data_IF_968694627489
#
_entry.id   IF_968694627489
#
_cell.length_a   1.000
_cell.length_b   1.000
_cell.length_c   1.000
_cell.angle_alpha   90.00
_cell.angle_beta   90.00
_cell.angle_gamma   90.00
#
_symmetry.space_group_name_H-M   'P 1'
#
loop_
_entity.id
_entity.type
_entity.pdbx_description
1 polymer ?
#
# COMPACT_ATOMS: atom_id res chain seq x y z
N UNK A 1 -39.32 8.56 47.74
CA UNK A 1 -39.02 8.45 46.30
C UNK A 1 -38.35 7.42 45.95
N UNK A 2 -39.17 6.77 45.38
CA UNK A 2 -38.62 5.14 44.61
C UNK A 2 -37.56 5.43 43.01
N UNK A 3 -36.73 4.85 43.16
CA UNK A 3 -35.99 5.37 42.28
C UNK A 3 -36.57 4.02 40.95
N UNK A 4 -37.20 4.61 39.90
CA UNK A 4 -37.45 3.75 38.69
C UNK A 4 -36.42 3.03 38.12
N UNK A 5 -36.53 1.70 37.55
CA UNK A 5 -35.83 1.02 36.69
C UNK A 5 -35.82 1.03 35.61
N UNK A 6 -35.47 2.31 34.94
CA UNK A 6 -34.98 2.86 34.05
C UNK A 6 -33.52 3.51 32.93
N UNK A 7 -33.12 3.00 34.10
CA UNK A 7 -31.64 3.57 33.75
C UNK A 7 -30.09 2.00 33.74
N UNK A 8 -30.83 0.68 32.72
CA UNK A 8 -30.34 0.17 32.75
C UNK A 8 -30.17 -0.93 31.87
N UNK A 9 -31.25 -0.68 30.59
CA UNK A 9 -31.24 -0.76 28.72
C UNK A 9 -30.17 -0.08 27.93
N UNK A 10 -29.28 0.16 28.68
CA UNK A 10 -28.30 1.36 27.44
C UNK A 10 -26.79 0.83 28.03
N UNK A 11 -26.20 -0.69 27.61
CA UNK A 11 -25.09 -1.44 27.71
C UNK A 11 -24.96 -2.09 26.77
N UNK A 12 -23.84 -2.59 26.09
CA UNK A 12 -23.05 -2.18 25.12
C UNK A 12 -23.11 -3.31 23.78
N UNK A 13 -24.00 -3.42 23.40
CA UNK A 13 -23.35 -4.69 22.01
C UNK A 13 -22.65 -4.32 21.39
N UNK A 14 -21.92 -3.32 21.06
CA UNK A 14 -20.80 -2.98 20.26
C UNK A 14 -19.67 -3.90 21.20
N UNK A 15 -19.23 -3.72 21.82
CA UNK A 15 -17.92 -4.32 22.68
C UNK A 15 -17.63 -5.66 22.61
N UNK A 16 -19.05 -6.03 23.63
CA UNK A 16 -18.72 -8.16 23.54
C UNK A 16 -19.03 -8.24 22.47
N UNK A 17 -19.96 -8.37 20.89
CA UNK A 17 -19.69 -8.42 19.64
C UNK A 17 -18.48 -8.28 19.26
N UNK A 18 -17.76 -6.78 19.14
CA UNK A 18 -16.30 -6.64 18.75
C UNK A 18 -15.63 -8.16 19.76
N UNK A 19 -15.60 -8.15 20.51
CA UNK A 19 -14.83 -9.06 21.38
C UNK A 19 -14.82 -10.48 21.05
N UNK A 20 -16.52 -10.94 20.81
CA UNK A 20 -16.49 -12.39 20.14
C UNK A 20 -16.51 -12.37 18.95
N UNK A 21 -16.33 -11.70 17.80
CA UNK A 21 -15.33 -11.27 16.11
C UNK A 21 -13.93 -11.79 16.37
N UNK A 22 -13.22 -11.12 17.31
CA UNK A 22 -11.87 -11.36 17.97
C UNK A 22 -11.41 -12.62 18.37
N UNK A 23 -12.23 -12.95 19.61
CA UNK A 23 -12.13 -14.25 19.73
C UNK A 23 -12.36 -15.50 18.90
N UNK A 24 -13.75 -15.56 18.05
CA UNK A 24 -13.54 -16.21 17.00
C UNK A 24 -12.69 -16.19 16.03
N UNK A 25 -11.97 -14.68 15.46
CA UNK A 25 -10.91 -14.79 14.83
C UNK A 25 -9.91 -15.47 15.37
N UNK A 26 -9.02 -15.38 16.45
CA UNK A 26 -7.83 -15.95 16.99
C UNK A 26 -8.10 -17.14 17.06
N UNK A 27 -9.30 -18.24 17.58
CA UNK A 27 -9.83 -19.17 17.37
C UNK A 27 -9.66 -20.28 16.08
N UNK A 28 -10.05 -19.07 14.89
CA UNK A 28 -10.00 -19.73 14.01
C UNK A 28 -8.42 -19.86 13.40
N UNK A 29 -7.44 -18.52 13.45
CA UNK A 29 -6.10 -18.66 13.48
C UNK A 29 -5.61 -19.29 14.17
N UNK A 30 -5.78 -19.88 15.58
CA UNK A 30 -5.04 -20.86 16.47
C UNK A 30 -5.25 -22.67 16.22
N UNK A 31 -6.93 -22.84 15.32
CA UNK A 31 -7.05 -23.97 14.74
C UNK A 31 -6.85 -24.53 13.16
N UNK A 32 -6.54 -23.50 12.75
CA UNK A 32 -5.54 -23.68 11.53
C UNK A 32 -4.17 -23.71 11.62
N UNK A 33 -3.64 -23.22 13.08
CA UNK A 33 -1.71 -23.53 12.27
C UNK A 33 -1.73 -22.56 11.79
N UNK A 34 -2.18 -21.78 11.24
CA UNK A 34 -1.88 -20.31 10.06
C UNK A 34 -1.12 -19.39 10.62
N UNK A 35 -0.96 -19.24 12.20
CA UNK A 35 0.21 -18.41 12.71
C UNK A 35 1.22 -18.86 12.72
N UNK A 36 1.71 -20.07 11.94
CA UNK A 36 3.03 -20.69 12.02
C UNK A 36 3.73 -20.14 10.35
N UNK A 37 2.91 -20.03 9.54
CA UNK A 37 3.46 -19.67 7.98
C UNK A 37 2.58 -18.64 8.08
N UNK A 38 3.59 -17.40 7.24
CA UNK A 38 3.67 -16.41 6.63
C UNK A 38 2.79 -16.95 5.12
N UNK A 39 1.56 -16.43 4.42
CA UNK A 39 0.82 -16.35 3.25
C UNK A 39 1.85 -16.23 2.53
N UNK A 40 2.37 -17.48 1.38
CA UNK A 40 2.76 -16.98 0.42
C UNK A 40 2.01 -16.76 -0.82
N UNK A 41 0.87 -17.34 -0.79
CA UNK A 41 -0.32 -17.11 -1.91
C UNK A 41 -0.36 -15.07 -2.02
N UNK A 42 -1.03 -14.57 -3.40
CA UNK A 42 -1.38 -13.18 -3.04
C UNK A 42 -2.45 -13.11 -2.61
N UNK A 43 -3.03 -11.85 -2.03
CA UNK A 43 -4.92 -11.76 -1.94
C UNK A 43 -5.16 -10.84 -3.01
N UNK A 44 -6.00 -10.89 -4.23
CA UNK A 44 -5.80 -9.93 -4.77
C UNK A 44 -7.49 -9.32 -4.14
N UNK A 45 -7.40 -7.94 -4.70
CA UNK A 45 -8.40 -7.01 -3.67
C UNK A 45 -8.80 -6.52 -5.30
N UNK A 46 -8.37 -5.92 -6.11
CA UNK A 46 -9.00 -5.04 -7.55
C UNK A 46 -8.58 -5.61 -8.41
N UNK A 47 -8.51 -6.37 -9.41
CA UNK A 47 -8.27 -7.26 -10.88
C UNK A 47 -9.30 -6.63 -12.00
N UNK A 48 -8.55 -5.89 -12.47
CA UNK A 48 -8.69 -5.08 -13.61
C UNK A 48 -8.44 -5.52 -14.81
N UNK A 49 -8.05 -6.93 -14.83
CA UNK A 49 -8.50 -7.76 -16.14
C UNK A 49 -10.17 -7.68 -16.84
N UNK A 50 -11.05 -7.40 -15.32
CA UNK A 50 -12.23 -7.69 -15.55
C UNK A 50 -13.09 -6.62 -15.44
N UNK A 51 -13.78 -6.21 -16.11
CA UNK A 51 -14.87 -5.04 -16.71
C UNK A 51 -15.20 -5.32 -15.11
N UNK A 52 -16.21 -5.75 -14.39
CA UNK A 52 -16.99 -5.76 -13.25
C UNK A 52 -16.10 -5.27 -12.51
N UNK A 53 -14.84 -5.31 -12.33
CA UNK A 53 -13.76 -4.40 -11.42
C UNK A 53 -14.05 -2.90 -11.65
N UNK A 54 -13.57 -2.42 -12.87
CA UNK A 54 -14.43 -1.15 -13.49
C UNK A 54 -15.69 -0.61 -12.51
N UNK A 55 -16.57 -1.51 -12.87
CA UNK A 55 -17.85 -0.50 -12.55
C UNK A 55 -17.71 -0.71 -11.10
N UNK A 56 -17.11 -1.85 -10.75
CA UNK A 56 -17.39 -1.37 -8.67
C UNK A 56 -16.45 -0.63 -8.18
N UNK A 57 -16.01 0.69 -9.16
CA UNK A 57 -15.25 1.86 -9.07
C UNK A 57 -16.29 2.80 -8.98
N UNK A 58 -15.45 3.81 -8.58
CA UNK A 58 -16.35 5.01 -8.55
C UNK A 58 -15.30 6.20 -8.69
N UNK A 59 -15.45 7.36 -9.96
CA UNK A 59 -14.39 8.79 -9.98
C UNK A 59 -14.66 9.91 -9.16
N UNK A 60 -13.99 10.60 -8.60
CA UNK A 60 -14.39 11.47 -7.91
C UNK A 60 -13.54 12.54 -8.27
N UNK A 61 -14.34 14.23 -8.80
CA UNK A 61 -13.17 14.78 -9.30
C UNK A 61 -13.61 16.26 -8.17
N UNK A 62 -12.73 17.78 -8.55
CA UNK A 62 -13.32 18.71 -7.81
C UNK A 62 -14.30 19.26 -8.50
N UNK A 63 -14.79 18.84 -9.49
CA UNK A 63 -16.43 19.29 -10.56
C UNK A 63 -17.26 18.80 -9.04
N UNK A 64 -17.41 17.91 -8.67
CA UNK A 64 -17.93 17.93 -6.89
C UNK A 64 -18.82 19.35 -6.28
N UNK A 65 -17.49 20.16 -6.39
CA UNK A 65 -17.45 21.68 -5.85
C UNK A 65 -17.30 22.55 -6.35
N UNK A 66 -17.31 22.06 -7.93
CA UNK A 66 -17.16 23.21 -9.00
C UNK A 66 -16.15 23.55 -9.97
N UNK A 67 -15.10 22.75 -9.21
CA UNK A 67 -13.79 22.73 -10.24
C UNK A 67 -13.95 22.41 -11.92
N UNK A 68 -13.19 22.50 -12.51
CA UNK A 68 -13.21 22.33 -14.52
C UNK A 68 -12.45 20.53 -13.93
N UNK A 69 -11.59 20.38 -13.19
CA UNK A 69 -10.67 18.84 -13.55
C UNK A 69 -11.98 17.51 -13.96
N UNK A 70 -11.54 16.95 -13.94
CA UNK A 70 -12.09 15.29 -15.07
C UNK A 70 -11.52 14.14 -14.50
N UNK A 71 -12.39 13.02 -14.71
CA UNK A 71 -11.91 11.86 -13.99
C UNK A 71 -12.81 11.20 -14.80
N UNK A 72 -12.39 10.13 -15.34
CA UNK A 72 -12.91 8.75 -15.95
C UNK A 72 -12.01 7.63 -15.72
N UNK A 73 -12.77 6.40 -15.53
CA UNK A 73 -12.09 4.92 -15.04
C UNK A 73 -12.74 4.21 -16.04
N UNK A 74 -12.31 4.04 -17.37
CA UNK A 74 -12.51 2.69 -18.45
C UNK A 74 -11.42 1.87 -18.12
N UNK A 75 -12.66 0.36 -18.73
CA UNK A 75 -11.77 -0.80 -18.71
C UNK A 75 -11.03 -0.74 -20.60
N UNK A 76 -10.02 -1.48 -20.53
CA UNK A 76 -9.40 -1.65 -21.60
C UNK A 76 -9.20 -3.07 -21.56
N UNK A 77 -9.35 -4.05 -22.52
CA UNK A 77 -9.37 -5.53 -23.05
C UNK A 77 -8.01 -5.63 -23.48
N UNK A 78 -7.36 -7.15 -23.21
CA UNK A 78 -6.14 -7.40 -23.39
C UNK A 78 -6.38 -6.96 -24.97
N UNK A 79 -4.67 -6.69 -25.14
CA UNK A 79 -4.17 -6.71 -26.54
C UNK A 79 -3.23 -7.55 -26.99
N UNK A 80 -3.51 -9.11 -27.36
CA UNK A 80 -2.02 -9.38 -27.68
C UNK A 80 -1.19 -9.36 -28.59
N UNK A 81 -1.63 -8.52 -29.60
CA UNK A 81 -0.66 -8.07 -31.01
C UNK A 81 0.21 -7.37 -30.16
N UNK A 82 -0.35 -6.14 -29.07
CA UNK A 82 0.97 -5.71 -28.30
C UNK A 82 1.29 -5.77 -26.92
N UNK A 83 0.78 -7.08 -26.50
CA UNK A 83 1.26 -7.87 -25.19
C UNK A 83 1.09 -7.18 -24.32
N UNK A 84 -0.49 -6.06 -24.22
CA UNK A 84 -1.07 -5.32 -23.34
C UNK A 84 -1.85 -6.16 -22.68
N UNK A 85 -2.51 -6.25 -21.34
CA UNK A 85 -3.00 -6.98 -20.49
C UNK A 85 -4.14 -6.51 -20.15
N UNK A 86 -5.12 -6.80 -19.70
CA UNK A 86 -6.82 -6.29 -20.05
C UNK A 86 -6.32 -5.60 -18.30
N UNK A 87 -6.68 -4.22 -18.33
CA UNK A 87 -6.38 -3.15 -17.39
C UNK A 87 -7.93 -2.11 -17.52
N UNK A 88 -7.37 -1.51 -16.51
CA UNK A 88 -8.71 0.28 -15.82
C UNK A 88 -7.56 1.30 -16.54
N UNK A 89 -8.04 2.43 -17.28
CA UNK A 89 -7.30 3.28 -17.99
C UNK A 89 -8.32 4.56 -16.57
N UNK A 90 -7.41 5.11 -16.15
CA UNK A 90 -8.08 6.05 -15.17
C UNK A 90 -7.23 7.41 -15.64
N UNK A 91 -8.37 8.39 -16.56
CA UNK A 91 -7.59 9.26 -17.22
C UNK A 91 -8.25 10.76 -16.99
N UNK A 92 -8.06 11.59 -17.57
CA UNK A 92 -8.72 12.77 -17.39
C UNK A 92 -7.77 13.86 -17.28
N UNK A 93 -8.31 15.47 -17.13
CA UNK A 93 -7.41 16.33 -16.92
C UNK A 93 -7.41 17.29 -15.88
N UNK A 94 -6.40 17.93 -14.82
CA UNK A 94 -6.35 18.59 -14.24
C UNK A 94 -6.82 20.20 -14.64
N UNK A 95 -7.31 21.05 -13.59
CA UNK A 95 -7.61 22.16 -13.60
C UNK A 95 -7.48 22.62 -12.44
N UNK A 96 -6.66 23.63 -11.87
CA UNK A 96 -6.48 24.50 -10.73
C UNK A 96 -7.27 25.94 -11.01
N UNK A 97 -7.92 25.53 -11.48
CA UNK A 97 -9.26 27.29 -11.71
C UNK A 97 -10.01 26.67 -10.93
N UNK A 98 -10.04 28.16 -10.06
CA UNK A 98 -11.06 28.16 -8.67
C UNK A 98 -12.60 28.40 -9.49
N UNK A 99 -14.10 28.18 -9.17
CA UNK A 99 -15.29 28.08 -9.26
C UNK A 99 -15.51 29.68 -8.64
N UNK A 100 -16.19 30.52 -9.37
CA UNK A 100 -16.93 31.64 -8.74
C UNK A 100 -17.24 31.68 -7.47
N UNK A 101 -16.80 30.98 -6.68
CA UNK A 101 -17.08 30.86 -5.20
C UNK A 101 -16.63 30.77 -4.09
N UNK A 102 -16.38 31.92 -2.90
CA UNK A 102 -15.07 32.12 -2.54
C UNK A 102 -15.04 30.73 -1.29
N UNK A 103 -16.13 29.73 -1.14
CA UNK A 103 -16.12 29.17 -0.29
C UNK A 103 -15.11 27.72 -0.32
N UNK A 104 -14.67 28.02 -1.60
CA UNK A 104 -13.71 26.71 -2.52
C UNK A 104 -12.29 27.22 -2.80
N UNK A 105 -11.49 26.99 -1.61
CA UNK A 105 -10.22 27.69 -1.50
C UNK A 105 -9.25 26.81 -2.35
N UNK A 106 -9.19 25.71 -2.96
CA UNK A 106 -8.59 24.55 -3.28
C UNK A 106 -9.24 23.45 -4.86
N UNK A 107 -8.64 23.29 -5.68
CA UNK A 107 -9.35 22.35 -6.37
C UNK A 107 -8.45 22.29 -7.23
N UNK A 108 -8.14 21.12 -8.23
CA UNK A 108 -7.04 20.64 -9.06
C UNK A 108 -7.09 18.96 -8.44
N UNK A 109 -8.36 17.93 -8.19
CA UNK A 109 -8.31 16.95 -7.76
C UNK A 109 -8.91 16.36 -8.69
N UNK A 110 -8.34 14.91 -8.97
CA UNK A 110 -8.89 13.89 -9.75
C UNK A 110 -8.83 12.52 -8.78
N UNK A 111 -9.78 11.68 -8.77
CA UNK A 111 -9.55 10.19 -8.06
C UNK A 111 -10.49 8.99 -8.33
N UNK A 112 -10.25 7.76 -7.95
CA UNK A 112 -11.45 6.32 -8.21
C UNK A 112 -10.76 5.98 -7.10
N UNK A 113 -11.91 5.09 -6.23
CA UNK A 113 -12.51 4.24 -5.21
C UNK A 113 -12.88 3.09 -5.82
N UNK A 114 -12.06 2.03 -5.28
CA UNK A 114 -13.72 0.66 -5.23
C UNK A 114 -15.03 1.27 -4.47
N UNK A 115 -16.44 1.13 -4.91
CA UNK A 115 -17.59 1.02 -4.21
C UNK A 115 -17.19 -0.04 -2.72
N UNK A 116 -17.84 0.61 -1.71
CA UNK A 116 -17.41 -0.81 -0.71
C UNK A 116 -18.32 -1.90 -0.29
N UNK A 117 -18.04 -3.17 -0.48
CA UNK A 117 -18.77 -3.88 -0.88
C UNK A 117 -19.47 -4.63 0.13
N UNK A 118 -20.34 -3.72 0.27
CA UNK A 118 -21.91 -3.63 0.64
C UNK A 118 -21.66 -4.66 2.41
N UNK A 119 -23.05 -4.85 2.07
CA UNK A 119 -23.05 -5.88 3.95
C UNK A 119 -23.61 -6.82 3.05
N UNK A 120 -23.32 -7.89 4.03
CA UNK A 120 -23.80 -9.11 4.47
C UNK A 120 -24.61 -9.45 5.67
N UNK A 121 -25.27 -10.64 5.57
CA UNK A 121 -26.23 -10.84 6.83
C UNK A 121 -25.92 -10.79 8.32
N UNK A 122 -24.53 -10.56 8.66
CA UNK A 122 -23.91 -10.15 9.98
C UNK A 122 -23.03 -9.15 9.90
N UNK A 123 -22.95 -8.25 8.47
CA UNK A 123 -22.46 -7.02 8.51
C UNK A 123 -21.79 -6.56 7.05
N UNK A 124 -21.44 -5.13 7.64
CA UNK A 124 -20.50 -5.14 6.46
C UNK A 124 -19.50 -5.88 5.87
N UNK A 125 -18.93 -6.22 4.50
CA UNK A 125 -17.75 -6.83 4.18
C UNK A 125 -16.71 -5.91 4.60
N UNK A 126 -15.19 -6.87 4.79
CA UNK A 126 -14.17 -5.81 4.87
C UNK A 126 -13.24 -6.75 3.86
N UNK A 127 -11.88 -6.37 3.59
CA UNK A 127 -11.02 -7.03 3.24
C UNK A 127 -9.76 -7.25 4.72
N UNK A 128 -9.81 -8.78 4.92
CA UNK A 128 -8.49 -8.85 5.88
C UNK A 128 -7.29 -9.13 5.47
N UNK A 129 -6.44 -8.06 5.32
CA UNK A 129 -4.95 -8.02 4.65
C UNK A 129 -3.77 -8.26 5.59
N UNK A 130 -4.58 -7.96 7.10
CA UNK A 130 -3.74 -8.56 8.34
C UNK A 130 -2.46 -9.21 8.30
N UNK A 131 -2.41 -10.62 7.11
CA UNK A 131 -1.42 -11.68 7.20
C UNK A 131 -0.13 -11.00 6.26
N UNK A 132 -0.33 -9.90 5.32
CA UNK A 132 0.25 -9.27 3.90
C UNK A 132 0.93 -8.40 4.73
N UNK A 133 2.63 -7.98 4.33
CA UNK A 133 3.42 -6.97 4.35
C UNK A 133 3.06 -6.02 3.54
N UNK A 134 3.20 -6.52 1.87
CA UNK A 134 2.89 -5.27 1.26
C UNK A 134 1.67 -5.14 0.43
N UNK A 135 1.37 -3.52 0.22
CA UNK A 135 0.06 -3.76 -1.07
C UNK A 135 0.78 -3.49 -2.59
N UNK A 136 0.75 -4.25 -3.59
CA UNK A 136 1.03 -4.29 -4.42
C UNK A 136 -0.06 -3.86 -5.80
N UNK A 137 1.11 -2.96 -6.30
CA UNK A 137 0.06 -2.10 -7.76
C UNK A 137 0.98 -2.68 -9.00
N UNK A 138 0.49 -3.14 -9.51
CA UNK A 138 0.76 -3.53 -11.17
C UNK A 138 0.37 -2.39 -11.85
N UNK A 139 0.88 -1.10 -12.46
CA UNK A 139 0.67 0.19 -13.14
C UNK A 139 1.51 0.30 -14.15
N UNK A 140 1.00 0.83 -15.34
CA UNK A 140 1.52 1.81 -16.25
C UNK A 140 1.56 3.39 -16.19
N UNK A 141 2.34 4.17 -15.92
CA UNK A 141 2.15 5.24 -15.28
C UNK A 141 2.74 6.74 -16.68
N UNK A 142 1.90 7.90 -16.54
CA UNK A 142 2.32 8.95 -17.41
C UNK A 142 3.90 9.49 -16.67
N UNK A 143 4.01 9.34 -14.92
CA UNK A 143 4.42 10.37 -14.37
C UNK A 143 4.43 11.02 -13.45
N UNK A 144 2.75 11.32 -13.60
CA UNK A 144 2.34 12.31 -13.32
C UNK A 144 2.52 12.03 -11.36
N UNK A 145 1.96 12.65 -10.60
CA UNK A 145 2.41 12.34 -9.12
C UNK A 145 1.37 11.70 -8.23
N UNK A 146 0.71 10.24 -8.46
CA UNK A 146 -0.31 9.46 -8.39
C UNK A 146 -0.08 8.96 -6.49
N UNK A 147 -1.62 9.52 -5.65
CA UNK A 147 -1.07 8.71 -4.37
C UNK A 147 -2.30 7.76 -3.92
N UNK A 148 -1.98 6.68 -3.65
CA UNK A 148 -2.58 5.48 -3.17
C UNK A 148 -3.24 5.61 -1.83
N UNK A 149 -4.71 5.52 -1.80
CA UNK A 149 -5.81 5.68 -0.51
C UNK A 149 -6.17 4.49 -0.36
N UNK A 150 -6.09 4.04 1.26
CA UNK A 150 -6.56 2.95 1.99
C UNK A 150 -7.61 3.70 2.73
N UNK A 151 -9.01 3.33 2.80
CA UNK A 151 -9.86 3.78 4.06
C UNK A 151 -10.16 2.48 4.82
N UNK A 152 -10.26 2.83 5.53
CA UNK A 152 -10.38 1.12 7.11
C UNK A 152 -12.01 1.97 7.84
N UNK A 153 -12.24 0.69 8.53
CA UNK A 153 -13.12 1.05 9.78
C UNK A 153 -13.10 1.54 10.61
N UNK A 154 -12.27 2.98 10.68
CA UNK A 154 -11.49 3.86 12.10
C UNK A 154 -12.99 4.09 12.51
N UNK A 155 -12.74 4.63 13.71
CA UNK A 155 -13.65 5.47 14.44
C UNK A 155 -14.12 7.05 13.64
N UNK A 156 -13.11 7.51 13.00
CA UNK A 156 -13.36 8.48 12.27
C UNK A 156 -13.09 8.02 10.70
N UNK A 157 -14.94 8.26 10.59
CA UNK A 157 -15.06 7.56 9.01
C UNK A 157 -14.14 8.78 8.07
N UNK A 158 -14.07 9.24 8.29
CA UNK A 158 -12.74 10.59 6.99
C UNK A 158 -11.57 10.22 7.45
N UNK A 159 -11.15 9.29 7.45
CA UNK A 159 -9.70 8.91 8.27
C UNK A 159 -9.32 8.14 6.59
N UNK A 160 -8.50 8.41 6.11
CA UNK A 160 -7.67 7.74 5.00
C UNK A 160 -6.14 8.00 5.58
N UNK A 161 -5.73 6.50 4.83
CA UNK A 161 -4.34 6.43 5.04
C UNK A 161 -3.93 6.13 3.53
N UNK A 162 -2.65 7.19 3.42
CA UNK A 162 -1.84 7.23 2.12
C UNK A 162 -1.21 7.39 1.79
N UNK A 163 -0.33 6.62 0.73
CA UNK A 163 0.93 6.23 0.50
C UNK A 163 1.29 7.13 -1.27
N UNK A 164 2.41 7.15 -1.29
CA UNK A 164 2.58 7.91 -2.93
C UNK A 164 3.04 7.07 -3.63
N UNK A 165 2.40 6.77 -4.68
CA UNK A 165 2.44 5.83 -5.74
C UNK A 165 4.21 6.34 -6.73
N UNK A 166 5.29 5.89 -6.20
CA UNK A 166 6.57 5.88 -7.05
C UNK A 166 6.85 5.54 -8.01
N UNK A 167 6.73 5.80 -9.14
CA UNK A 167 6.82 4.96 -10.64
C UNK A 167 7.95 5.18 -11.08
N UNK A 168 8.78 4.47 -11.96
CA UNK A 168 10.18 4.51 -12.84
C UNK A 168 10.25 6.11 -13.66
N UNK A 169 9.20 6.69 -14.06
CA UNK A 169 8.65 7.63 -14.67
C UNK A 169 8.56 8.98 -13.67
N UNK A 170 8.43 8.72 -12.63
CA UNK A 170 8.26 9.62 -11.55
C UNK A 170 9.62 10.89 -11.95
N UNK A 171 9.61 11.89 -12.80
CA UNK A 171 10.36 12.74 -12.30
C UNK A 171 11.04 13.20 -11.55
N UNK A 172 12.11 12.78 -10.72
CA UNK A 172 12.38 13.64 -9.68
C UNK A 172 13.21 14.79 -10.22
N UNK A 173 13.04 15.76 -10.16
CA UNK A 173 13.42 17.01 -11.01
C UNK A 173 15.24 17.20 -10.71
N UNK A 174 15.59 16.86 -11.46
CA UNK A 174 17.76 17.11 -10.96
C UNK A 174 17.49 18.08 -10.62
N UNK A 175 17.61 18.92 -9.03
CA UNK A 175 19.05 19.96 -8.69
C UNK A 175 19.95 19.23 -9.09
N UNK A 176 21.02 20.01 -9.96
CA UNK A 176 21.94 19.43 -10.16
C UNK A 176 22.52 19.84 -9.04
N UNK A 177 24.00 18.70 -8.64
CA UNK A 177 24.55 18.62 -7.24
C UNK A 177 25.52 19.77 -6.67
N UNK A 178 24.88 20.91 -7.21
CA UNK A 178 25.94 22.23 -6.63
C UNK A 178 25.06 22.92 -5.52
N UNK A 179 23.90 22.46 -5.27
CA UNK A 179 23.22 23.49 -3.76
C UNK A 179 23.38 22.36 -2.83
N UNK A 180 24.35 21.84 -2.15
CA UNK A 180 24.16 20.74 -1.02
C UNK A 180 24.03 21.78 -0.08
N UNK A 181 22.95 22.66 -0.16
CA UNK A 181 21.88 23.43 0.97
C UNK A 181 20.85 21.97 1.52
N UNK A 182 20.65 21.95 2.89
CA UNK A 182 19.68 20.64 3.54
C UNK A 182 18.27 21.06 2.70
N UNK A 183 17.77 20.24 1.72
CA UNK A 183 17.04 20.08 0.46
C UNK A 183 15.51 20.35 1.22
N UNK A 184 15.05 21.61 0.54
CA UNK A 184 13.67 21.75 0.95
C UNK A 184 13.07 21.31 -0.94
N UNK A 185 11.85 20.71 -1.04
CA UNK A 185 11.61 19.92 -1.71
C UNK A 185 10.59 20.47 -3.46
N UNK A 186 10.95 20.29 -4.14
CA UNK A 186 10.34 21.18 -5.57
C UNK A 186 8.90 21.14 -5.57
N UNK A 187 8.17 22.36 -5.42
CA UNK A 187 7.57 23.45 -6.09
C UNK A 187 6.70 22.47 -7.22
N UNK A 188 5.68 22.00 -6.61
CA UNK A 188 4.45 21.71 -7.23
C UNK A 188 3.39 22.87 -6.54
N UNK A 189 3.52 23.96 -6.55
CA UNK A 189 2.60 24.79 -5.79
C UNK A 189 1.64 24.52 -4.59
N UNK A 190 2.65 24.68 -3.33
CA UNK A 190 2.14 24.70 -1.92
C UNK A 190 2.99 26.23 -1.03
N UNK A 191 2.28 27.12 -0.94
CA UNK A 191 3.52 27.86 0.00
C UNK A 191 4.33 27.38 1.20
N UNK A 192 5.24 27.69 1.73
CA UNK A 192 5.77 27.27 3.03
C UNK A 192 4.92 26.96 4.28
N UNK A 193 3.89 27.82 4.30
CA UNK A 193 3.15 28.28 5.32
C UNK A 193 2.29 27.42 5.43
N UNK A 194 1.25 26.97 4.17
CA UNK A 194 0.54 25.55 3.80
C UNK A 194 0.94 24.50 3.83
N UNK A 195 2.77 23.91 3.76
CA UNK A 195 3.22 22.74 3.91
C UNK A 195 3.27 22.67 5.64
N UNK A 196 3.84 23.34 6.01
CA UNK A 196 3.72 23.79 7.74
C UNK A 196 2.54 23.52 8.69
N UNK A 197 1.32 23.72 7.47
CA UNK A 197 -0.36 23.59 8.38
C UNK A 197 -0.35 21.63 7.96
N UNK A 198 -0.32 21.39 6.55
CA UNK A 198 -0.47 20.39 6.50
C UNK A 198 0.28 19.23 6.64
N UNK A 199 1.56 19.27 7.46
CA UNK A 199 3.02 18.57 7.65
C UNK A 199 3.62 19.54 8.86
N UNK A 200 2.85 19.35 10.35
CA UNK A 200 3.60 20.29 10.93
C UNK A 200 4.79 19.65 11.82
N UNK A 201 5.02 18.73 11.89
CA UNK A 201 6.49 17.71 11.73
C UNK A 201 6.78 17.19 10.63
N UNK A 202 6.92 17.86 9.89
CA UNK A 202 7.55 17.86 8.54
C UNK A 202 7.35 16.81 7.32
N UNK A 203 7.58 16.25 5.94
CA UNK A 203 6.87 15.73 4.99
C UNK A 203 7.09 13.98 5.55
N UNK A 204 6.23 13.21 6.26
CA UNK A 204 6.35 11.84 6.16
C UNK A 204 7.34 11.48 4.73
N UNK A 205 7.79 10.68 5.47
CA UNK A 205 8.57 9.78 3.95
C UNK A 205 7.72 8.94 2.96
N UNK A 206 6.47 8.51 3.10
CA UNK A 206 5.98 7.66 2.42
C UNK A 206 5.27 8.60 1.64
N UNK A 207 5.24 10.25 1.46
CA UNK A 207 4.49 11.43 0.98
C UNK A 207 5.09 12.20 0.41
N UNK A 208 6.61 11.85 0.33
CA UNK A 208 7.76 12.63 -0.06
C UNK A 208 7.90 12.61 -1.29
N UNK A 209 8.77 13.39 -1.88
CA UNK A 209 9.12 13.30 -3.67
C UNK A 209 9.81 12.26 -3.51
N UNK A 210 10.85 12.10 -2.72
CA UNK A 210 11.77 10.86 -2.78
C UNK A 210 11.51 9.46 -2.32
N UNK A 211 11.13 8.15 -2.99
CA UNK A 211 10.91 7.34 -2.65
C UNK A 211 11.53 6.72 -1.12
N UNK A 212 10.82 6.27 -0.08
CA UNK A 212 11.44 6.02 0.79
C UNK A 212 12.14 4.39 0.64
N UNK A 213 13.37 4.38 1.21
CA UNK A 213 13.74 3.26 0.96
C UNK A 213 13.01 1.13 1.27
N UNK A 214 11.84 1.74 2.11
CA UNK A 214 11.10 0.77 2.12
C UNK A 214 10.08 0.27 1.26
N UNK A 215 10.13 1.42 -0.17
CA UNK A 215 8.92 1.01 -1.14
C UNK A 215 10.38 0.07 -2.21
N UNK A 216 9.65 -1.10 -2.48
CA UNK A 216 10.49 -1.47 -3.20
C UNK A 216 10.14 -1.45 -5.17
N UNK A 217 10.61 -1.18 -5.93
CA UNK A 217 10.16 -1.07 -7.09
C UNK A 217 11.82 -2.01 -7.95
N UNK A 218 11.42 -2.39 -9.40
CA UNK A 218 12.28 -2.93 -10.08
C UNK A 218 13.60 -1.72 -10.48
N UNK A 219 14.70 -2.68 -10.16
CA UNK A 219 16.30 -1.75 -10.34
C UNK A 219 16.75 -1.26 -11.60
N UNK A 220 16.34 -1.49 -12.51
CA UNK A 220 16.49 -1.73 -13.70
C UNK A 220 16.58 0.04 -14.31
N UNK A 221 18.29 0.90 -13.60
CA UNK A 221 17.95 2.13 -13.55
C UNK A 221 18.05 2.75 -14.99
N UNK A 222 17.68 2.66 -16.03
CA UNK A 222 18.35 3.18 -17.58
C UNK A 222 16.87 4.35 -17.60
N UNK A 223 17.33 5.47 -17.65
CA UNK A 223 16.42 6.53 -18.00
C UNK A 223 16.28 6.51 -19.55
N UNK A 224 16.10 6.08 -20.39
CA UNK A 224 15.84 5.54 -21.29
C UNK A 224 14.30 5.45 -21.70
N UNK A 225 13.48 6.22 -21.48
CA UNK A 225 12.00 6.41 -22.82
C UNK A 225 11.19 5.07 -22.94
N UNK A 226 11.06 4.06 -22.06
CA UNK A 226 10.29 3.00 -22.14
C UNK A 226 9.16 2.95 -21.47
N UNK A 227 8.03 3.47 -21.83
CA UNK A 227 6.60 3.67 -21.04
C UNK A 227 5.84 2.23 -20.72
N UNK A 228 6.82 1.56 -19.88
CA UNK A 228 6.42 0.07 -19.17
C UNK A 228 5.08 0.32 -18.73
N UNK A 229 4.97 -1.54 -18.01
CA UNK A 229 4.36 -1.58 -16.84
C UNK A 229 5.25 -2.09 -15.93
N UNK A 230 4.98 -1.84 -14.72
CA UNK A 230 6.03 -2.06 -13.58
C UNK A 230 5.22 -2.42 -12.62
N UNK A 231 5.71 -3.53 -11.64
CA UNK A 231 4.78 -3.17 -10.19
C UNK A 231 5.82 -3.18 -8.66
N UNK A 232 4.90 -2.15 -8.40
CA UNK A 232 5.48 -1.41 -7.08
C UNK A 232 4.98 -2.02 -5.75
N UNK A 233 5.24 -2.37 -4.83
CA UNK A 233 5.28 -2.68 -3.22
C UNK A 233 5.41 -1.76 -2.42
N UNK A 234 3.96 -1.42 -1.63
CA UNK A 234 3.96 -0.60 -0.80
C UNK A 234 3.75 -1.21 0.40
N UNK A 235 4.64 -0.93 1.51
CA UNK A 235 4.73 -1.64 2.89
C UNK A 235 3.17 -0.82 3.54
N UNK A 236 2.75 -1.50 4.11
CA UNK A 236 1.23 -1.51 4.57
C UNK A 236 1.30 -0.34 5.91
N UNK A 237 2.47 -0.47 6.64
CA UNK A 237 2.74 0.07 8.07
C UNK A 237 3.09 1.50 7.52
N UNK A 238 4.05 1.92 6.22
CA UNK A 238 4.57 2.92 5.81
C UNK A 238 3.00 3.73 5.37
N UNK A 239 1.75 3.43 5.28
CA UNK A 239 0.81 4.29 4.86
C UNK A 239 0.81 5.14 6.22
N UNK A 240 0.64 6.55 5.47
CA UNK A 240 0.06 7.94 6.71
C UNK A 240 -1.13 8.00 6.58
N UNK A 241 -1.89 8.12 7.80
CA UNK A 241 -3.30 8.96 8.76
C UNK A 241 -3.34 10.43 7.83
N UNK A 242 -4.19 10.20 7.67
CA UNK A 242 -4.78 11.69 6.59
C UNK A 242 -6.31 12.08 7.31
N UNK A 243 -6.44 12.87 7.48
CA UNK A 243 -8.14 13.24 7.46
C UNK A 243 -7.86 14.73 6.77
N UNK A 244 -9.31 14.86 5.48
CA UNK A 244 -9.56 15.92 5.21
C UNK A 244 -8.12 16.39 4.36
N UNK A 245 -7.24 16.12 4.28
CA UNK A 245 -6.29 16.44 3.77
C UNK A 245 -4.39 16.57 5.02
N UNK A 246 -5.09 16.58 5.73
CA UNK A 246 -4.11 16.82 7.14
C UNK A 246 -3.54 15.64 7.69
N UNK A 247 -2.24 15.67 7.81
CA UNK A 247 -1.82 14.58 8.84
C UNK A 247 -1.99 14.32 10.21
N UNK A 248 -3.13 13.19 10.78
CA UNK A 248 -3.40 13.14 12.18
C UNK A 248 -2.64 12.46 13.20
N UNK A 249 -1.99 13.20 14.18
CA UNK A 249 -1.48 12.67 15.36
C UNK A 249 -2.55 12.58 16.34
N UNK A 250 -2.15 11.66 16.87
CA UNK A 250 -1.19 10.55 17.20
C UNK A 250 -1.37 9.47 15.60
N UNK A 251 -0.20 9.33 15.05
CA UNK A 251 -0.44 8.08 14.18
C UNK A 251 -0.70 6.47 14.56
N UNK A 252 -1.70 6.47 13.93
CA UNK A 252 -2.16 4.96 14.25
C UNK A 252 -2.00 4.18 13.71
N UNK A 253 -1.80 2.65 13.31
CA UNK A 253 -1.30 1.90 12.38
C UNK A 253 -2.87 1.56 11.55
N UNK A 254 -3.01 1.36 10.40
CA UNK A 254 -3.54 0.99 9.23
C UNK A 254 -4.36 -0.31 10.24
N UNK A 255 -5.21 -0.20 10.06
CA UNK A 255 -6.38 -1.46 10.78
C UNK A 255 -6.82 -2.04 9.19
N UNK A 256 -5.37 -3.48 8.96
CA UNK A 256 -5.49 -4.31 8.19
C UNK A 256 -6.87 -4.98 7.98
N UNK A 257 -7.12 -5.25 9.02
CA UNK A 257 -8.43 -6.50 9.03
C UNK A 257 -9.56 -6.02 8.41
N UNK A 258 -9.51 -4.68 8.29
CA UNK A 258 -11.10 -3.93 8.25
C UNK A 258 -11.25 -3.01 6.72
N UNK A 259 -10.47 -3.47 5.77
CA UNK A 259 -10.00 -2.67 5.16
C UNK A 259 -11.87 -2.05 4.20
N UNK A 260 -11.95 -1.47 3.73
CA UNK A 260 -13.51 -0.82 3.17
C UNK A 260 -13.35 -0.37 2.32
N UNK A 261 -11.99 0.43 1.03
CA UNK A 261 -11.65 0.77 0.12
C UNK A 261 -10.15 1.08 -0.51
N UNK A 262 -9.96 0.86 -1.48
CA UNK A 262 -8.79 1.34 -1.61
C UNK A 262 -9.20 2.11 -3.64
N UNK A 263 -8.63 3.53 -3.23
CA UNK A 263 -8.11 4.32 -4.88
C UNK A 263 -7.14 4.65 -4.70
N UNK A 264 -7.01 5.47 -6.00
CA UNK A 264 -5.86 6.36 -6.41
C UNK A 264 -6.44 7.74 -6.88
N UNK A 265 -5.66 8.57 -6.23
CA UNK A 265 -5.94 10.12 -5.90
C UNK A 265 -4.59 10.43 -6.88
N UNK A 266 -4.72 11.75 -7.46
CA UNK A 266 -4.03 12.69 -8.39
C UNK A 266 -4.31 14.38 -7.93
N UNK A 267 -3.42 14.46 -6.80
CA UNK A 267 -3.57 16.15 -6.21
C UNK A 267 -2.11 17.09 -6.82
N UNK A 268 -1.71 16.50 -8.02
CA UNK A 268 0.02 17.21 -8.26
C UNK A 268 -0.46 18.52 -8.39
N UNK A 269 -1.48 19.31 -8.73
CA UNK A 269 -2.29 20.46 -8.79
C UNK A 269 -1.31 20.72 -10.21
N UNK A 270 -0.65 19.83 -11.07
CA UNK A 270 -0.45 20.59 -12.85
C UNK A 270 -1.24 20.60 -13.50
N UNK A 271 -1.49 21.48 -14.71
CA UNK A 271 -2.80 21.48 -15.17
C UNK A 271 -2.33 20.95 -16.63
N UNK A 272 -3.53 20.01 -16.79
CA UNK A 272 -3.33 19.50 -18.51
C UNK A 272 -3.95 17.87 -18.00
N UNK A 273 -3.75 17.19 -19.09
CA UNK A 273 -4.01 15.62 -19.16
C UNK A 273 -3.28 14.84 -18.33
N UNK A 274 -3.62 13.18 -17.58
CA UNK A 274 -3.02 12.53 -16.92
C UNK A 274 -3.84 11.37 -17.67
N UNK A 275 -2.89 9.92 -17.78
CA UNK A 275 -2.79 8.28 -17.89
C UNK A 275 -2.48 7.78 -16.93
N UNK A 276 -3.04 6.62 -16.27
CA UNK A 276 -2.62 6.24 -15.69
C UNK A 276 -3.08 5.08 -15.51
N UNK A 277 -2.70 3.90 -15.96
CA UNK A 277 -2.93 2.23 -15.93
C UNK A 277 -2.87 1.56 -15.28
N UNK A 278 -3.80 1.07 -14.76
CA UNK A 278 -3.69 -0.06 -13.70
C UNK A 278 -4.08 -1.82 -13.75
N UNK A 279 -3.72 -2.51 -14.29
CA UNK A 279 -3.70 -3.87 -14.08
C UNK A 279 -4.66 -4.85 -12.83
N UNK A 280 -3.63 -4.84 -12.42
CA UNK A 280 -4.17 -5.18 -10.20
C UNK A 280 -3.74 -4.93 -9.43
N UNK A 281 -4.11 -4.72 -8.39
CA UNK A 281 -4.19 -4.04 -7.01
C UNK A 281 -4.04 -5.40 -5.83
N UNK A 282 -3.39 -6.15 -5.09
CA UNK A 282 -3.29 -6.99 -3.90
C UNK A 282 -2.52 -7.52 -3.06
N UNK A 283 -2.76 -7.77 -2.11
CA UNK A 283 -2.10 -8.29 -0.94
C UNK A 283 -0.78 -8.86 -1.00
N UNK A 284 0.16 -9.17 -0.59
CA UNK A 284 1.36 -9.64 -0.57
C UNK A 284 2.66 -9.50 0.01
N UNK A 285 3.15 -11.07 0.28
CA UNK A 285 4.56 -10.89 0.77
C UNK A 285 5.45 -11.08 0.45
N UNK A 286 5.59 -11.32 -1.15
CA UNK A 286 6.61 -11.17 -1.98
C UNK A 286 6.50 -11.42 -3.61
N UNK A 287 7.24 -11.62 -4.65
CA UNK A 287 6.85 -12.57 -5.43
C UNK A 287 7.40 -14.21 -5.50
N UNK A 288 6.19 -14.32 -5.42
CA UNK A 288 6.34 -16.51 -5.83
C UNK A 288 6.99 -16.42 -7.63
N UNK A 289 7.34 -18.03 -7.21
CA UNK A 289 7.87 -17.93 -8.79
C UNK A 289 6.56 -18.02 -9.72
N UNK A 290 5.11 -18.47 -9.55
CA UNK A 290 4.09 -18.21 -10.05
C UNK A 290 3.93 -17.00 -10.69
N UNK A 291 4.12 -15.91 -10.23
CA UNK A 291 3.62 -14.66 -10.34
C UNK A 291 4.85 -13.96 -11.06
N UNK A 292 6.19 -14.13 -10.57
CA UNK A 292 7.26 -14.68 -11.54
C UNK A 292 6.92 -14.65 -13.01
N UNK A 293 6.38 -15.45 -13.48
CA UNK A 293 5.98 -15.50 -14.73
C UNK A 293 5.30 -14.54 -15.47
N UNK A 294 4.29 -14.63 -14.81
CA UNK A 294 2.96 -13.33 -15.26
C UNK A 294 4.26 -11.59 -15.16
N UNK A 295 4.66 -11.32 -14.06
CA UNK A 295 5.36 -10.57 -13.80
C UNK A 295 6.33 -10.18 -15.12
N UNK A 296 7.07 -10.70 -15.36
CA UNK A 296 8.38 -11.35 -16.22
C UNK A 296 7.57 -10.92 -17.97
N UNK A 297 6.32 -11.88 -18.10
CA UNK A 297 5.50 -11.43 -18.91
C UNK A 297 5.04 -10.39 -19.39
N UNK A 298 4.50 -9.34 -18.57
CA UNK A 298 3.55 -7.88 -18.76
C UNK A 298 4.54 -7.26 -18.03
N UNK A 299 5.55 -7.39 -17.35
CA UNK A 299 6.63 -6.04 -17.14
C UNK A 299 8.06 -6.19 -17.91
N UNK A 300 8.27 -7.62 -18.35
CA UNK A 300 9.46 -7.67 -18.98
C UNK A 300 10.82 -7.36 -18.48
N UNK A 301 11.20 -6.49 -19.00
CA UNK A 301 12.63 -6.27 -18.21
C UNK A 301 12.58 -5.27 -17.09
N UNK A 302 11.30 -4.92 -16.65
CA UNK A 302 10.65 -4.22 -15.21
C UNK A 302 10.34 -4.96 -14.40
N UNK A 303 10.40 -6.42 -14.75
CA UNK A 303 10.13 -7.34 -13.73
C UNK A 303 10.66 -7.23 -12.38
N UNK A 304 10.27 -7.48 -10.95
CA UNK A 304 10.56 -7.62 -9.57
C UNK A 304 10.79 -8.84 -9.92
N UNK A 305 11.97 -8.95 -9.18
CA UNK A 305 13.14 -10.79 -8.94
C UNK A 305 11.86 -11.26 -7.96
N UNK A 306 12.32 -12.75 -8.11
CA UNK A 306 11.76 -13.55 -7.03
C UNK A 306 12.42 -13.41 -5.53
N UNK A 307 11.14 -13.40 -4.38
CA UNK A 307 11.37 -13.18 -3.62
C UNK A 307 12.43 -14.44 -2.56
N UNK A 308 13.50 -14.26 -2.18
CA UNK A 308 14.13 -15.74 -1.80
C UNK A 308 13.11 -16.13 -0.48
N UNK A 309 12.60 -14.97 0.37
CA UNK A 309 12.15 -15.57 1.60
C UNK A 309 10.13 -16.26 1.23
N UNK A 310 10.20 -15.87 -0.35
CA UNK A 310 8.53 -16.51 -0.64
C UNK A 310 8.94 -17.85 -0.91
N UNK A 311 10.20 -17.84 -2.07
CA UNK A 311 10.72 -19.19 -2.14
C UNK A 311 10.94 -20.33 -1.47
N UNK A 312 11.62 -19.92 -0.07
CA UNK A 312 11.87 -20.71 0.39
C UNK A 312 10.59 -21.18 1.43
N UNK A 313 9.59 -20.34 1.43
CA UNK A 313 8.38 -20.73 2.09
C UNK A 313 8.90 -20.03 3.45
N UNK A 314 9.56 -19.00 3.93
CA UNK A 314 10.03 -18.23 4.78
C UNK A 314 11.19 -19.74 5.90
N UNK A 315 10.58 -20.65 5.40
CA UNK A 315 11.41 -22.01 5.94
C UNK A 315 13.14 -21.64 5.93
N UNK A 316 13.64 -20.91 7.03
CA UNK A 316 14.80 -20.77 7.37
C UNK A 316 15.66 -21.86 7.17
N UNK A 317 16.80 -21.91 5.83
CA UNK A 317 18.25 -22.43 5.88
C UNK A 317 18.67 -21.90 7.26
N UNK A 318 18.10 -22.81 8.28
CA UNK A 318 19.30 -23.01 9.66
C UNK A 318 20.47 -23.05 8.73
N UNK A 319 21.82 -22.21 8.63
CA UNK A 319 23.02 -22.70 8.36
C UNK A 319 23.58 -23.64 9.41
N UNK A 320 23.32 -24.60 9.48
CA UNK A 320 24.03 -26.07 10.08
C UNK A 320 24.57 -27.24 8.49
N UNK A 321 25.88 -25.98 7.62
CA UNK A 321 26.70 -25.95 7.16
C UNK A 321 27.65 -25.63 7.43
N UNK A 322 28.48 -26.78 8.32
CA UNK A 322 29.72 -26.73 8.76
C UNK A 322 30.52 -26.62 7.23
N UNK A 323 31.58 -25.89 6.78
CA UNK A 323 32.87 -25.70 5.93
C UNK A 323 33.24 -27.13 6.13
N UNK A 324 33.10 -28.34 5.39
CA UNK A 324 33.95 -29.41 4.89
C UNK A 324 35.27 -29.02 5.04
N UNK A 325 35.98 -28.80 6.13
CA UNK A 325 37.09 -28.08 6.29
C UNK A 325 38.67 -29.74 5.92
N UNK A 326 38.51 -30.28 5.22
CA UNK A 326 39.81 -31.18 4.93
C UNK A 326 41.00 -31.13 5.47
N UNK A 327 41.14 -31.22 6.59
CA UNK A 327 42.15 -31.38 7.15
C UNK A 327 42.34 -32.54 8.09
N UNK A 328 43.94 -33.03 7.99
CA UNK A 328 44.19 -34.53 7.91
C UNK A 328 44.98 -34.76 9.65
N UNK A 329 44.72 -35.90 9.57
CA UNK A 329 45.28 -36.82 10.87
C UNK A 329 44.91 -36.57 12.38
N UNK A 330 45.40 -37.78 12.89
CA UNK A 330 44.22 -38.52 13.71
C UNK A 330 44.44 -38.58 15.71
N UNK A 331 43.85 -39.30 16.16
CA UNK A 331 43.46 -39.99 17.19
C UNK A 331 43.29 -39.24 18.92
N UNK A 332 42.30 -40.41 19.43
CA UNK A 332 42.37 -39.94 20.84
C UNK A 332 40.51 -40.23 21.16
N UNK A 333 40.29 -41.45 22.21
CA UNK A 333 39.10 -41.51 22.37
C UNK A 333 38.44 -40.62 23.74
N UNK A 334 37.12 -40.97 23.77
CA UNK A 334 36.18 -40.52 25.01
C UNK A 334 35.19 -39.58 25.36
N UNK A 335 34.13 -39.95 25.62
CA UNK A 335 33.19 -39.92 26.21
C UNK A 335 32.12 -38.31 26.24
N UNK A 336 31.01 -38.82 26.45
CA UNK A 336 29.75 -38.16 26.54
C UNK A 336 29.54 -36.67 27.53
N UNK A 337 28.77 -36.09 27.34
CA UNK A 337 27.47 -35.32 27.86
C UNK A 337 26.90 -34.34 27.68
N UNK A 338 25.36 -34.01 27.66
CA UNK A 338 25.18 -33.37 26.57
C UNK A 338 24.70 -32.16 27.88
N UNK A 339 23.69 -30.70 26.69
CA UNK A 339 22.79 -30.17 27.55
C UNK A 339 22.65 -29.34 29.03
N UNK A 340 24.25 -29.05 29.70
CA UNK A 340 24.52 -28.52 30.97
C UNK A 340 25.14 -27.55 30.99
N UNK A 341 25.58 -26.44 30.28
CA UNK A 341 26.97 -25.64 30.23
C UNK A 341 26.19 -24.56 29.08
N UNK A 342 26.28 -23.33 28.72
CA UNK A 342 26.35 -22.36 29.61
C UNK A 342 25.01 -21.45 29.99
N UNK A 343 24.52 -21.45 31.18
CA UNK A 343 23.70 -19.69 31.67
C UNK A 343 24.87 -19.26 32.84
N UNK A 344 25.53 -18.55 32.24
CA UNK A 344 26.24 -17.48 33.46
C UNK A 344 27.11 -16.40 32.58
N UNK A 345 26.76 -14.95 32.16
CA UNK A 345 27.95 -14.53 31.28
C UNK A 345 26.78 -12.87 31.89
N UNK A 346 26.18 -12.76 32.40
CA UNK A 346 25.50 -11.56 32.59
C UNK A 346 25.17 -10.18 34.46
N UNK A 347 26.66 -10.53 34.83
CA UNK A 347 26.84 -10.15 35.99
C UNK A 347 28.34 -10.48 36.16
N UNK A 348 28.84 -9.29 35.32
CA UNK A 348 29.77 -8.30 36.34
C UNK A 348 30.08 -6.47 35.12
#
# INVERSE_FOLDING_TARGET
MFPTARCLSAKPAGFMKRSAEELSRLSRIAWNSEGLHTPTKPYTLLDFEDESTVTGCKTMADRAVGGFSTASLDYVPADPSTNTPGHARFHGSISTKLPNNWRVERTGYAAFRNKDRGFWLFGRLYWDVDPYSYLALRVKSDGRRYTVNIQTDSIVETDIHQHRLYTRHHRVQNQTARDRLPSYPSEAAESPELAETLFPLGIPPSLSDVPPESTIMSSSATTSGGTGWETILLPFHSFVRTNHGLVVEPQTSLLRQRVKSIGIGLTDRVEGPYDLRIHRIWATNGISEEEFEDEKRICGADALPIDEGVRTGWRGDSPSGHPDDKGNQPGGAGKTKGLKGLRSEWEQ
#
